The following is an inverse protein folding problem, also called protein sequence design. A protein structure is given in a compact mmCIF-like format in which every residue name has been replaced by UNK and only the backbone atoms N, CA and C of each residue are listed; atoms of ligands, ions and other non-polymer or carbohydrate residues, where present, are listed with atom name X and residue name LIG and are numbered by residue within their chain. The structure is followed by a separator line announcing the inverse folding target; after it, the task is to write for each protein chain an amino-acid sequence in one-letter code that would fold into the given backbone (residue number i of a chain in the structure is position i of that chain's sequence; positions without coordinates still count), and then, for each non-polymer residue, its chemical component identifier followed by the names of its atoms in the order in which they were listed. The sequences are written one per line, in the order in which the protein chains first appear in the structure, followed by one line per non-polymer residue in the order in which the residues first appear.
data_IF_224330386918
#
_entry.id   IF_224330386918
#
_cell.length_a   1.000
_cell.length_b   1.000
_cell.length_c   1.000
_cell.angle_alpha   90.00
_cell.angle_beta   90.00
_cell.angle_gamma   90.00
#
_symmetry.space_group_name_H-M   'P 1'
#
loop_
_entity.id
_entity.type
_entity.pdbx_description
1 polymer ?
#
# COMPACT_ATOMS: atom_id res chain seq x y z
N UNK A 1 4.42 11.36 23.69
CA UNK A 1 4.00 11.95 22.14
C UNK A 1 2.47 11.73 22.22
N UNK A 2 1.55 12.00 22.53
CA UNK A 2 -0.09 11.93 22.10
C UNK A 2 -0.23 11.64 20.87
N UNK A 3 -0.65 10.34 20.83
CA UNK A 3 -1.23 9.39 20.00
C UNK A 3 -2.52 10.19 19.33
N UNK A 4 -2.83 10.35 18.03
CA UNK A 4 -3.34 11.25 16.95
C UNK A 4 -4.87 10.47 17.17
N UNK A 5 -6.35 11.06 18.02
CA UNK A 5 -7.62 10.60 17.69
C UNK A 5 -7.55 9.57 16.75
N UNK A 6 -8.45 8.67 16.66
CA UNK A 6 -8.91 8.34 15.39
C UNK A 6 -9.68 8.67 14.37
N UNK A 7 -10.31 9.89 14.86
CA UNK A 7 -11.36 10.29 13.85
C UNK A 7 -10.16 11.45 12.64
N UNK A 8 -9.27 12.14 13.83
CA UNK A 8 -8.30 12.66 12.89
C UNK A 8 -7.41 11.91 12.02
N UNK A 9 -7.43 10.70 12.10
CA UNK A 9 -6.21 9.64 11.65
C UNK A 9 -7.04 9.10 10.31
N UNK A 10 -8.51 8.95 10.39
CA UNK A 10 -9.35 8.67 9.18
C UNK A 10 -9.44 9.43 8.40
N UNK A 11 -9.47 11.18 8.76
CA UNK A 11 -9.45 12.14 7.97
C UNK A 11 -8.53 12.19 7.35
N UNK A 12 -7.24 11.98 8.09
CA UNK A 12 -5.75 12.51 7.06
C UNK A 12 -5.41 11.29 5.92
N UNK A 13 -6.41 10.04 6.37
CA UNK A 13 -5.81 9.53 5.60
C UNK A 13 -6.33 9.39 4.42
N UNK A 14 -8.05 9.71 4.70
CA UNK A 14 -9.33 10.01 3.18
C UNK A 14 -8.49 11.74 2.35
N UNK A 15 -8.45 12.41 3.18
CA UNK A 15 -7.83 13.22 2.67
C UNK A 15 -6.39 12.78 1.30
N UNK A 16 -5.30 11.85 1.71
CA UNK A 16 -4.50 11.39 0.95
C UNK A 16 -5.20 10.56 -0.09
N UNK A 17 -6.00 10.00 0.58
CA UNK A 17 -6.36 9.28 -0.85
C UNK A 17 -7.38 10.03 -1.75
N UNK A 18 -8.04 10.81 -1.31
CA UNK A 18 -8.77 11.98 -2.60
C UNK A 18 -7.73 12.84 -3.18
N UNK A 19 -6.86 13.26 -2.95
CA UNK A 19 -5.57 13.59 -3.67
C UNK A 19 -5.13 13.20 -4.90
N UNK A 20 -5.23 11.74 -4.44
CA UNK A 20 -4.29 10.59 -5.35
C UNK A 20 -5.71 10.24 -6.24
N UNK A 21 -6.70 9.69 -6.08
CA UNK A 21 -7.68 9.93 -6.50
C UNK A 21 -7.79 10.68 -7.65
N UNK A 22 -8.01 12.50 -7.52
CA UNK A 22 -8.38 13.41 -8.08
C UNK A 22 -7.10 13.76 -9.47
N UNK A 23 -5.40 12.93 -8.64
CA UNK A 23 -4.42 13.28 -9.31
C UNK A 23 -4.35 12.08 -10.52
N UNK A 24 -4.92 10.44 -9.91
CA UNK A 24 -4.81 9.24 -10.98
C UNK A 24 -5.83 8.94 -11.59
N UNK A 25 -6.34 8.86 -10.96
CA UNK A 25 -7.90 8.29 -11.63
C UNK A 25 -9.11 9.17 -11.80
N UNK A 26 -9.40 10.32 -11.78
CA UNK A 26 -9.91 11.12 -12.11
C UNK A 26 -11.96 10.73 -12.07
N UNK A 27 -12.06 9.61 -13.09
CA UNK A 27 -13.24 8.88 -13.35
C UNK A 27 -13.84 8.74 -12.00
N UNK A 28 -12.67 7.58 -10.98
CA UNK A 28 -13.35 7.48 -9.83
C UNK A 28 -13.38 8.74 -8.46
N UNK A 29 -12.88 9.88 -9.02
CA UNK A 29 -12.76 10.93 -8.10
C UNK A 29 -14.14 11.72 -8.08
N UNK A 30 -14.42 11.29 -9.39
CA UNK A 30 -15.45 12.04 -9.91
C UNK A 30 -17.14 11.21 -9.72
N UNK A 31 -17.02 9.93 -9.48
CA UNK A 31 -18.18 9.35 -8.81
C UNK A 31 -17.93 9.18 -7.56
N UNK A 32 -17.49 9.99 -6.68
CA UNK A 32 -17.71 10.42 -5.50
C UNK A 32 -18.69 11.02 -4.84
N UNK A 33 -20.16 11.16 -4.12
CA UNK A 33 -20.93 11.55 -3.53
C UNK A 33 -20.29 12.92 -3.18
N UNK A 34 -20.90 14.25 -2.76
CA UNK A 34 -20.36 15.25 -1.61
C UNK A 34 -20.39 14.65 -0.45
N UNK A 35 -19.63 15.77 0.13
CA UNK A 35 -19.53 15.80 2.09
C UNK A 35 -21.07 15.45 2.23
N UNK A 36 -21.37 15.13 3.23
CA UNK A 36 -22.26 14.65 3.96
C UNK A 36 -22.30 16.12 5.36
N UNK A 37 -23.88 16.58 5.65
CA UNK A 37 -23.94 18.13 6.35
C UNK A 37 -24.09 17.13 7.97
N UNK A 38 -23.52 17.69 8.85
CA UNK A 38 -24.11 17.14 10.14
C UNK A 38 -25.40 16.51 10.12
N UNK A 39 -26.72 17.83 9.77
CA UNK A 39 -27.95 17.46 9.73
C UNK A 39 -28.28 16.11 9.29
N UNK A 40 -27.58 15.70 7.92
CA UNK A 40 -28.34 14.16 7.19
C UNK A 40 -27.26 13.09 8.58
N UNK A 41 -26.29 13.39 8.49
CA UNK A 41 -25.71 12.25 9.64
C UNK A 41 -26.12 12.12 10.88
N UNK A 42 -27.39 13.37 11.35
CA UNK A 42 -27.90 13.10 12.78
C UNK A 42 -28.74 12.50 12.55
N UNK A 43 -29.87 12.21 11.38
CA UNK A 43 -31.15 12.00 10.68
C UNK A 43 -30.30 10.37 9.98
N UNK A 44 -28.87 9.99 9.80
CA UNK A 44 -29.14 8.89 10.02
C UNK A 44 -29.12 8.13 11.11
N UNK A 45 -28.23 8.34 12.26
CA UNK A 45 -28.08 8.27 13.47
C UNK A 45 -29.82 7.71 14.00
N UNK A 46 -30.33 8.88 13.98
CA UNK A 46 -31.90 8.70 14.45
C UNK A 46 -32.42 7.55 13.70
N UNK A 47 -31.96 7.53 12.04
CA UNK A 47 -32.66 5.96 11.59
C UNK A 47 -32.05 4.71 12.36
N UNK A 48 -31.00 4.80 12.59
CA UNK A 48 -30.45 3.80 12.89
C UNK A 48 -31.15 3.49 14.38
N UNK A 49 -31.12 4.44 15.49
CA UNK A 49 -31.54 4.15 16.64
C UNK A 49 -29.84 4.05 17.42
N UNK A 50 -28.92 4.18 16.68
CA UNK A 50 -27.91 4.64 17.69
C UNK A 50 -26.63 5.45 16.87
N UNK A 51 -25.91 5.80 17.61
CA UNK A 51 -24.78 6.86 17.51
C UNK A 51 -23.45 6.16 16.51
N UNK A 52 -23.40 7.02 15.48
CA UNK A 52 -22.83 6.44 14.60
C UNK A 52 -20.77 6.98 15.41
N UNK A 53 -19.94 6.44 15.04
CA UNK A 53 -18.54 6.72 15.36
C UNK A 53 -17.86 7.80 14.47
N UNK A 54 -17.12 8.22 15.18
CA UNK A 54 -16.80 9.69 14.98
C UNK A 54 -15.76 9.46 14.06
N UNK A 55 -14.95 8.82 13.73
CA UNK A 55 -14.33 8.32 12.90
C UNK A 55 -14.75 8.21 11.33
N UNK A 56 -16.18 7.58 11.53
CA UNK A 56 -16.77 6.95 10.33
C UNK A 56 -17.66 8.52 9.64
N UNK A 57 -18.26 9.18 10.62
CA UNK A 57 -18.50 10.58 10.53
C UNK A 57 -17.59 11.80 9.81
N UNK A 58 -16.28 11.74 10.55
CA UNK A 58 -15.41 11.96 9.81
C UNK A 58 -14.98 11.91 8.40
N UNK A 59 -15.41 11.00 7.67
CA UNK A 59 -14.95 10.50 6.19
C UNK A 59 -16.05 10.65 5.67
N UNK A 60 -17.61 10.73 5.97
CA UNK A 60 -19.00 10.97 5.68
C UNK A 60 -19.02 12.53 5.53
N UNK A 61 -18.03 12.98 6.31
CA UNK A 61 -18.37 14.84 5.87
C UNK A 61 -17.13 15.25 4.57
N UNK A 62 -16.27 14.67 4.47
CA UNK A 62 -15.37 14.56 3.29
C UNK A 62 -15.95 14.07 1.91
N UNK A 63 -16.78 12.44 1.85
CA UNK A 63 -17.61 12.12 0.93
C UNK A 63 -18.82 11.05 1.47
N UNK A 64 -19.58 11.36 1.11
CA UNK A 64 -20.82 10.63 1.84
C UNK A 64 -21.16 9.57 0.65
N UNK A 65 -20.23 8.34 0.47
CA UNK A 65 -20.34 7.19 -0.49
C UNK A 65 -20.12 7.57 -1.54
N UNK A 66 -19.77 6.86 -2.44
CA UNK A 66 -19.67 6.60 -4.04
C UNK A 66 -20.77 6.34 -5.06
N UNK A 67 -20.92 6.55 -6.24
CA UNK A 67 -21.91 6.20 -7.19
C UNK A 67 -21.11 5.03 -8.35
N UNK A 68 -19.66 4.77 -7.66
CA UNK A 68 -18.60 4.02 -8.52
C UNK A 68 -18.52 4.00 -9.47
N UNK A 69 -17.69 3.70 -10.43
CA UNK A 69 -17.61 3.11 -12.34
C UNK A 69 -17.24 1.93 -12.24
N UNK A 70 -17.80 1.46 -13.97
CA UNK A 70 -18.06 0.55 -14.54
C UNK A 70 -18.01 -0.50 -13.47
N UNK A 71 -19.01 -0.30 -12.40
CA UNK A 71 -19.55 -1.85 -11.35
C UNK A 71 -18.37 -1.76 -10.29
N UNK A 72 -17.63 -0.90 -10.22
CA UNK A 72 -16.25 -1.57 -9.62
C UNK A 72 -16.00 -0.76 -8.09
N UNK A 73 -16.00 -1.14 -7.16
CA UNK A 73 -15.79 -0.13 -5.92
C UNK A 73 -14.14 0.27 -5.38
N UNK A 74 -14.40 1.44 -5.07
CA UNK A 74 -12.88 2.21 -5.22
C UNK A 74 -12.17 1.83 -3.94
N UNK A 75 -12.78 1.27 -2.74
CA UNK A 75 -12.43 1.18 -1.53
C UNK A 75 -11.87 0.14 -1.44
N UNK A 76 -10.50 -0.20 -0.67
CA UNK A 76 -8.96 -1.65 -0.90
C UNK A 76 -10.22 -2.79 -0.33
N UNK A 77 -9.92 -3.30 -1.30
CA UNK A 77 -9.79 -4.77 -1.38
C UNK A 77 -11.93 -4.87 -2.23
N UNK A 78 -11.73 -3.95 -3.75
CA UNK A 78 -12.84 -3.77 -4.86
C UNK A 78 -14.70 -3.16 -3.82
N UNK A 79 -14.48 -3.04 -2.68
CA UNK A 79 -15.32 -2.26 -1.71
C UNK A 79 -16.01 -1.09 -2.20
N UNK A 80 -17.42 -0.82 -2.19
CA UNK A 80 -17.91 0.48 -2.12
C UNK A 80 -18.33 1.08 -1.66
N UNK A 81 -17.91 2.18 -1.05
CA UNK A 81 -17.98 3.57 0.11
C UNK A 81 -19.66 3.31 -0.33
N UNK A 82 -20.76 3.22 0.90
CA UNK A 82 -21.91 3.09 0.92
C UNK A 82 -22.85 4.35 0.96
N UNK A 83 -23.43 5.02 0.18
CA UNK A 83 -23.97 6.09 0.29
C UNK A 83 -25.19 5.90 1.89
N UNK A 84 -25.42 7.53 2.50
CA UNK A 84 -25.68 7.42 3.26
C UNK A 84 -27.34 6.38 3.75
N UNK A 85 -28.32 6.35 2.47
CA UNK A 85 -29.44 5.80 2.50
C UNK A 85 -29.17 4.83 2.57
N UNK A 86 -28.14 4.31 1.29
CA UNK A 86 -28.13 2.54 1.45
C UNK A 86 -27.84 2.23 2.77
N UNK A 87 -26.87 2.84 3.37
CA UNK A 87 -26.36 2.76 4.91
C UNK A 87 -27.77 2.41 6.08
N UNK A 88 -28.66 3.29 6.14
CA UNK A 88 -29.77 3.21 5.99
C UNK A 88 -30.53 1.64 6.00
N UNK A 89 -30.99 1.58 5.00
CA UNK A 89 -31.57 -0.03 4.29
C UNK A 89 -30.63 -0.87 4.83
N UNK A 90 -29.36 -1.02 4.78
CA UNK A 90 -28.96 -2.49 5.01
C UNK A 90 -28.90 -2.65 6.31
N UNK A 91 -28.79 -1.42 7.19
CA UNK A 91 -28.57 -1.93 8.65
C UNK A 91 -30.07 -2.26 9.43
N UNK A 92 -31.10 -1.51 8.91
CA UNK A 92 -32.70 -1.66 9.08
C UNK A 92 -33.11 -3.38 8.32
N UNK A 93 -32.34 -3.73 7.31
CA UNK A 93 -32.74 -4.88 6.54
C UNK A 93 -31.88 -6.13 7.52
N UNK A 94 -30.73 -5.78 8.10
CA UNK A 94 -30.36 -6.40 9.06
C UNK A 94 -31.20 -7.17 10.21
N UNK A 95 -31.44 -6.14 11.02
CA UNK A 95 -31.96 -5.89 11.95
C UNK A 95 -33.32 -6.80 12.10
N UNK A 96 -33.93 -6.79 10.95
CA UNK A 96 -35.15 -7.35 10.51
C UNK A 96 -34.72 -8.75 10.46
N UNK A 97 -34.17 -9.16 9.56
CA UNK A 97 -33.19 -10.46 9.95
C UNK A 97 -32.71 -10.63 11.01
N UNK A 98 -32.13 -9.97 12.40
CA UNK A 98 -31.84 -10.68 13.74
C UNK A 98 -33.50 -10.72 14.35
N UNK A 99 -34.37 -10.04 13.86
CA UNK A 99 -35.81 -10.39 14.99
C UNK A 99 -36.24 -11.34 14.32
N UNK A 100 -36.42 -12.44 12.87
CA UNK A 100 -36.79 -12.91 12.66
C UNK A 100 -36.00 -14.24 12.77
N UNK A 101 -34.83 -14.15 12.86
CA UNK A 101 -33.83 -15.72 13.14
C UNK A 101 -33.70 -15.39 14.84
N UNK A 102 -34.39 -14.55 15.36
CA UNK A 102 -34.70 -14.59 17.15
C UNK A 102 -32.90 -14.71 17.86
N UNK A 103 -32.96 -14.18 18.86
CA UNK A 103 -31.94 -14.52 20.08
C UNK A 103 -31.92 -15.99 21.06
N UNK A 104 -31.11 -16.40 20.35
CA UNK A 104 -30.84 -17.60 21.38
C UNK A 104 -30.16 -17.56 21.75
N UNK A 105 -29.89 -18.22 23.85
CA UNK A 105 -28.77 -17.93 24.67
C UNK A 105 -27.95 -18.08 24.22
N UNK A 106 -27.37 -18.67 23.57
CA UNK A 106 -26.14 -19.46 23.05
C UNK A 106 -25.51 -19.57 21.36
N UNK A 107 -26.50 -18.91 20.85
CA UNK A 107 -25.89 -18.01 19.28
C UNK A 107 -25.43 -16.40 19.58
N UNK A 108 -24.52 -16.51 18.71
CA UNK A 108 -23.81 -14.99 18.37
C UNK A 108 -24.86 -14.30 17.80
N UNK A 109 -25.54 -13.24 17.82
CA UNK A 109 -26.08 -12.36 17.15
C UNK A 109 -25.70 -12.26 15.57
N UNK A 110 -26.92 -12.78 15.12
CA UNK A 110 -26.64 -12.51 13.31
C UNK A 110 -26.51 -10.68 12.99
N UNK A 111 -27.06 -9.69 13.71
CA UNK A 111 -26.83 -8.41 13.70
C UNK A 111 -27.06 -7.50 15.01
N UNK A 112 -25.95 -6.80 15.40
CA UNK A 112 -26.43 -5.88 15.99
C UNK A 112 -26.43 -4.29 16.16
N UNK A 113 -27.41 -3.31 17.06
CA UNK A 113 -27.64 -2.30 16.81
C UNK A 113 -26.27 -1.23 16.62
N UNK A 114 -25.37 -1.73 17.48
CA UNK A 114 -23.93 -0.75 16.92
C UNK A 114 -23.16 -1.56 15.70
N UNK A 115 -23.35 -2.01 15.07
CA UNK A 115 -23.02 -2.56 13.79
C UNK A 115 -23.17 -1.59 12.52
N UNK A 116 -22.31 -0.90 12.27
CA UNK A 116 -22.65 0.47 11.06
C UNK A 116 -22.21 0.06 9.47
N UNK A 117 -23.04 -0.92 8.83
CA UNK A 117 -22.59 -0.83 7.59
C UNK A 117 -21.89 0.61 6.87
N UNK A 118 -20.29 0.21 6.42
CA UNK A 118 -19.99 1.38 5.49
C UNK A 118 -19.82 0.96 4.01
N UNK A 119 -19.76 0.07 3.84
CA UNK A 119 -19.01 -0.60 2.38
C UNK A 119 -20.02 -2.17 1.83
N UNK A 120 -20.42 -1.46 0.78
CA UNK A 120 -21.18 -2.83 -0.28
C UNK A 120 -19.84 -3.64 -0.93
N UNK A 121 -20.48 -3.99 -1.47
CA UNK A 121 -19.70 -4.90 -2.96
C UNK A 121 -19.52 -4.32 -3.90
N UNK A 122 -20.44 -3.41 -4.24
CA UNK A 122 -20.33 -2.48 -5.14
C UNK A 122 -21.56 -1.56 -4.93
N UNK A 123 -21.89 -0.08 -5.52
CA UNK A 123 -22.36 0.31 -5.28
C UNK A 123 -24.03 -0.22 -5.53
N UNK A 124 -24.23 -0.88 -6.34
CA UNK A 124 -25.88 -1.73 -6.87
C UNK A 124 -26.13 -2.94 -5.96
N UNK A 125 -24.95 -3.39 -5.19
CA UNK A 125 -24.95 -5.15 -4.55
C UNK A 125 -24.79 -5.05 -2.90
N UNK A 126 -25.73 -4.27 -2.04
CA UNK A 126 -25.85 -4.55 -0.88
C UNK A 126 -26.02 -5.92 -0.16
N UNK A 127 -25.67 -7.20 -0.78
CA UNK A 127 -25.61 -8.13 -0.30
C UNK A 127 -24.38 -8.86 0.99
N UNK A 128 -23.46 -8.19 0.60
CA UNK A 128 -22.03 -8.07 1.51
C UNK A 128 -21.19 -7.00 1.29
N UNK A 129 -20.59 -6.78 2.76
CA UNK A 129 -19.81 -5.83 2.80
C UNK A 129 -19.17 -5.99 4.24
N UNK A 130 -18.66 -4.24 3.94
CA UNK A 130 -17.82 -4.05 5.60
C UNK A 130 -18.70 -3.46 6.23
N UNK A 131 -18.61 -3.67 7.90
CA UNK A 131 -19.18 -2.77 8.85
C UNK A 131 -18.09 -2.23 9.90
N UNK A 132 -18.07 -1.29 10.81
CA UNK A 132 -17.32 -0.62 11.85
C UNK A 132 -18.65 -1.06 12.84
N UNK A 133 -17.91 -1.72 13.75
CA UNK A 133 -18.54 -1.90 15.47
C UNK A 133 -18.22 -0.99 16.38
N UNK A 134 -19.41 -0.17 16.22
CA UNK A 134 -19.55 0.98 17.07
C UNK A 134 -19.03 1.01 18.27
N UNK A 135 -18.65 -0.28 19.38
CA UNK A 135 -18.29 -0.55 20.49
C UNK A 135 -16.80 -0.33 20.58
N UNK A 136 -16.30 -1.56 19.27
CA UNK A 136 -14.85 -1.90 19.67
C UNK A 136 -13.82 -0.78 18.29
N UNK A 137 -14.65 -0.33 17.32
CA UNK A 137 -13.77 0.31 16.21
C UNK A 137 -13.37 -0.36 15.42
N UNK A 138 -14.03 -1.97 15.66
CA UNK A 138 -12.96 -2.73 14.62
C UNK A 138 -13.85 -2.84 13.27
N UNK A 139 -12.97 -3.31 12.33
CA UNK A 139 -13.84 -3.46 11.16
C UNK A 139 -13.72 -4.52 10.68
N UNK A 140 -15.23 -5.16 10.25
CA UNK A 140 -15.68 -6.59 10.00
C UNK A 140 -16.50 -6.44 9.01
N UNK A 141 -15.71 -8.21 7.78
CA UNK A 141 -17.00 -7.89 6.72
C UNK A 141 -17.92 -8.72 7.29
N UNK A 142 -19.23 -8.57 6.18
CA UNK A 142 -20.23 -9.28 7.01
C UNK A 142 -20.90 -10.40 5.12
N UNK A 143 -21.94 -11.13 5.45
CA UNK A 143 -22.03 -11.40 4.26
C UNK A 143 -24.10 -12.21 4.76
N UNK A 144 -24.92 -12.12 3.52
CA UNK A 144 -25.71 -12.69 3.67
C UNK A 144 -25.79 -13.65 4.31
N UNK A 145 -25.09 -14.47 4.57
CA UNK A 145 -25.34 -15.78 5.19
C UNK A 145 -24.65 -16.12 6.65
N UNK A 146 -24.20 -14.86 7.51
CA UNK A 146 -24.06 -14.56 8.34
C UNK A 146 -22.59 -14.84 8.83
N UNK A 147 -21.67 -14.80 7.73
CA UNK A 147 -20.12 -15.13 8.15
C UNK A 147 -19.88 -13.51 8.76
N UNK A 148 -18.94 -13.33 9.54
CA UNK A 148 -18.43 -12.26 10.45
C UNK A 148 -17.16 -12.33 10.81
N UNK A 149 -16.44 -12.14 9.87
CA UNK A 149 -15.06 -11.98 9.90
C UNK A 149 -14.56 -10.98 10.14
N UNK A 150 -13.23 -11.21 11.26
CA UNK A 150 -12.69 -9.05 11.68
C UNK A 150 -11.71 -9.17 10.34
N UNK A 151 -11.53 -8.50 10.03
CA UNK A 151 -10.79 -7.99 8.59
C UNK A 151 -9.72 -6.60 9.33
N UNK A 152 -10.33 -5.72 9.77
CA UNK A 152 -9.13 -4.64 10.07
C UNK A 152 -9.38 -4.36 11.58
N UNK A 153 -8.31 -3.89 12.18
CA UNK A 153 -8.68 -3.58 13.38
C UNK A 153 -9.16 -2.19 14.42
N UNK A 154 -9.04 -1.45 13.22
CA UNK A 154 -9.81 -0.11 13.35
C UNK A 154 -10.20 0.14 11.63
N UNK A 155 -11.49 1.44 11.39
CA UNK A 155 -11.22 2.18 9.79
C UNK A 155 -10.43 3.15 10.01
N UNK A 156 -9.32 3.96 10.71
CA UNK A 156 -8.37 4.21 10.56
C UNK A 156 -7.14 3.63 9.80
N UNK A 157 -6.96 1.96 10.52
CA UNK A 157 -6.07 1.66 10.17
C UNK A 157 -6.11 0.83 8.64
N UNK A 158 -7.80 0.61 8.46
CA UNK A 158 -7.83 0.34 7.06
C UNK A 158 -7.96 1.37 5.78
N UNK A 159 -7.81 2.72 6.04
CA UNK A 159 -7.63 3.82 5.26
C UNK A 159 -6.26 3.99 4.82
N UNK A 160 -5.59 3.93 6.21
CA UNK A 160 -4.02 4.00 5.88
C UNK A 160 -3.74 2.94 5.25
N UNK A 161 -3.95 1.88 5.48
CA UNK A 161 -3.36 0.14 4.58
C UNK A 161 -3.85 1.24 2.93
N UNK A 162 -5.19 1.53 2.73
CA UNK A 162 -5.35 1.68 1.51
C UNK A 162 -4.66 2.76 0.63
N UNK A 163 -4.52 3.89 1.68
CA UNK A 163 -3.48 5.32 1.14
C UNK A 163 -2.17 4.54 0.82
N UNK A 164 -1.43 3.85 1.55
CA UNK A 164 -0.68 3.11 1.41
C UNK A 164 -0.49 2.28 0.04
N UNK A 165 -1.35 1.52 -0.04
CA UNK A 165 -1.33 1.00 -0.96
C UNK A 165 -1.37 1.20 -2.66
N UNK A 166 -2.25 3.01 -2.09
CA UNK A 166 -2.12 3.51 -3.39
C UNK A 166 -0.94 3.91 -4.03
N UNK A 167 -0.37 5.28 -2.70
CA UNK A 167 0.56 5.54 -3.05
C UNK A 167 2.25 4.54 -3.09
N UNK A 168 1.97 3.93 -2.99
CA UNK A 168 3.60 2.23 -2.44
C UNK A 168 2.90 1.01 -2.98
N UNK A 169 2.22 0.72 -4.26
CA UNK A 169 1.10 -0.14 -4.78
C UNK A 169 2.72 -1.82 -4.98
N UNK A 170 3.66 -1.51 -5.37
CA UNK A 170 4.77 -2.29 -5.15
C UNK A 170 5.04 -3.12 -3.83
N UNK A 171 4.34 -2.46 -3.02
CA UNK A 171 4.61 -2.59 -1.39
C UNK A 171 3.08 -3.06 -0.99
N UNK A 172 2.46 -2.91 -1.12
CA UNK A 172 1.16 -3.90 -1.07
C UNK A 172 1.04 -5.34 -1.27
N UNK A 173 0.89 -6.21 -0.04
CA UNK A 173 0.77 -7.51 0.31
C UNK A 173 -0.69 -8.21 -0.42
N UNK A 174 -0.47 -9.55 -1.35
CA UNK A 174 -2.25 -9.85 -1.67
C UNK A 174 -2.57 -9.62 -3.32
N UNK A 175 -3.37 -10.16 -3.57
CA UNK A 175 -3.55 -10.25 -5.12
C UNK A 175 -4.16 -8.79 -5.49
N UNK A 176 -4.89 -7.61 -4.58
CA UNK A 176 -5.71 -6.29 -4.61
C UNK A 176 -4.36 -5.17 -4.41
N UNK A 177 -3.79 -5.21 -6.13
CA UNK A 177 -3.31 -4.30 -6.09
C UNK A 177 -3.82 -3.51 -7.12
N UNK A 178 -3.85 -1.79 -6.69
CA UNK A 178 -4.25 -1.07 -7.76
C UNK A 178 -4.13 -1.11 -8.85
N UNK A 179 -4.90 -0.51 -9.74
CA UNK A 179 -4.77 -0.90 -11.46
C UNK A 179 -6.31 0.07 -11.87
N UNK A 180 -5.72 0.63 -12.94
CA UNK A 180 -6.77 1.08 -14.00
C UNK A 180 -7.44 0.36 -14.57
N UNK A 181 -8.90 0.65 -14.80
CA UNK A 181 -9.67 0.15 -16.02
C UNK A 181 -10.62 1.30 -16.62
N UNK A 182 -9.81 1.64 -17.51
CA UNK A 182 -10.62 2.69 -18.36
C UNK A 182 -10.32 3.88 -17.91
N UNK A 183 -9.41 3.90 -16.97
CA UNK A 183 -8.85 5.26 -16.15
C UNK A 183 -9.34 5.01 -14.58
N UNK A 184 -10.14 4.25 -14.89
CA UNK A 184 -10.83 4.20 -13.59
C UNK A 184 -10.36 3.38 -12.50
N UNK A 185 -10.24 3.84 -10.90
CA UNK A 185 -9.49 2.46 -9.81
C UNK A 185 -10.03 1.44 -10.23
N UNK A 186 -9.23 0.03 -10.24
CA UNK A 186 -9.79 -1.13 -9.83
C UNK A 186 -8.59 -1.81 -8.94
N UNK A 187 -9.02 -2.86 -7.86
CA UNK A 187 -8.74 -3.31 -7.10
C UNK A 187 -8.22 -4.72 -7.76
N UNK A 188 -6.99 -5.40 -7.86
CA UNK A 188 -6.37 -6.41 -8.70
C UNK A 188 -6.81 -6.36 -10.38
N UNK A 189 -6.00 -7.52 -10.85
CA UNK A 189 -6.87 -7.72 -12.15
C UNK A 189 -8.02 -8.31 -12.28
N UNK A 190 -8.82 -7.83 -12.85
CA UNK A 190 -10.37 -8.15 -12.79
C UNK A 190 -10.33 -10.17 -13.47
N UNK A 191 -11.44 -10.61 -13.08
CA UNK A 191 -11.59 -11.48 -13.73
C UNK A 191 -12.23 -11.68 -15.38
N UNK A 192 -12.00 -12.40 -16.00
CA UNK A 192 -12.16 -12.64 -17.54
C UNK A 192 -12.09 -11.44 -18.53
N UNK A 193 -12.73 -11.53 -19.35
CA UNK A 193 -12.40 -10.59 -20.37
C UNK A 193 -12.20 -8.72 -20.06
N UNK A 194 -12.57 -8.43 -19.01
CA UNK A 194 -11.85 -6.74 -17.94
C UNK A 194 -10.48 -7.04 -18.47
N UNK A 195 -9.81 -8.48 -17.88
CA UNK A 195 -8.77 -8.29 -17.37
C UNK A 195 -7.08 -7.88 -18.18
N UNK A 196 -7.97 -7.84 -19.92
CA UNK A 196 -6.83 -7.30 -20.85
C UNK A 196 -7.26 -5.78 -20.84
N UNK A 197 -8.12 -5.50 -20.65
CA UNK A 197 -7.67 -3.96 -20.37
C UNK A 197 -7.33 -3.07 -19.39
N UNK A 198 -7.00 -3.95 -18.23
CA UNK A 198 -6.54 -3.62 -16.87
C UNK A 198 -5.24 -3.13 -16.88
N UNK A 199 -4.43 -2.30 -16.48
CA UNK A 199 -3.37 -1.55 -16.11
C UNK A 199 -3.25 -1.58 -15.02
N UNK A 200 -2.34 -2.06 -14.33
CA UNK A 200 -1.74 -1.94 -13.32
C UNK A 200 -0.88 -0.76 -12.50
N UNK A 201 -1.35 -0.20 -11.56
CA UNK A 201 -0.68 1.16 -11.32
C UNK A 201 0.71 0.64 -10.03
N UNK A 202 1.74 1.45 -10.57
CA UNK A 202 2.97 1.43 -9.57
C UNK A 202 3.58 2.11 -8.79
N UNK A 203 2.66 3.01 -8.60
CA UNK A 203 2.83 4.18 -7.38
C UNK A 203 3.70 5.42 -7.71
N UNK A 204 3.70 6.51 -6.71
CA UNK A 204 4.30 7.44 -7.10
C UNK A 204 6.25 6.59 -6.83
N UNK A 205 6.59 6.07 -7.89
CA UNK A 205 8.09 6.15 -8.30
C UNK A 205 7.84 7.05 -9.23
N UNK A 206 9.51 7.18 -9.42
CA UNK A 206 9.78 8.33 -10.26
C UNK A 206 8.88 7.56 -11.88
N UNK A 207 8.83 8.50 -12.79
CA UNK A 207 8.03 7.77 -14.34
C UNK A 207 8.50 6.39 -14.52
N UNK A 208 7.51 5.79 -14.31
CA UNK A 208 7.84 4.01 -14.88
C UNK A 208 9.13 3.57 -16.04
N UNK A 209 9.45 4.51 -16.85
CA UNK A 209 10.34 4.91 -17.29
C UNK A 209 11.26 5.99 -17.54
N UNK A 210 12.90 5.82 -17.46
CA UNK A 210 13.99 6.85 -17.78
C UNK A 210 13.17 7.98 -18.51
N UNK A 211 13.21 9.12 -17.59
CA UNK A 211 12.92 10.20 -18.33
C UNK A 211 13.40 10.26 -19.87
N UNK A 212 13.65 10.76 -20.52
CA UNK A 212 13.66 10.72 -22.60
C UNK A 212 14.82 11.87 -22.28
N UNK A 213 15.70 11.15 -21.57
CA UNK A 213 17.11 12.14 -20.70
C UNK A 213 18.32 11.47 -21.36
N UNK A 214 19.39 11.50 -21.80
CA UNK A 214 20.37 10.69 -22.26
C UNK A 214 20.51 10.42 -20.64
N UNK A 215 20.90 11.27 -19.94
CA UNK A 215 21.26 10.55 -18.36
C UNK A 215 20.31 9.52 -17.51
N UNK A 216 19.12 9.96 -17.98
CA UNK A 216 17.79 8.67 -17.36
C UNK A 216 17.87 7.49 -17.70
N UNK A 217 17.71 7.37 -19.22
CA UNK A 217 18.51 5.96 -20.35
C UNK A 217 19.48 5.55 -20.06
N UNK A 218 20.74 6.20 -19.53
CA UNK A 218 21.92 5.55 -19.96
C UNK A 218 22.08 4.77 -18.11
N UNK A 219 21.42 5.55 -17.18
CA UNK A 219 21.40 4.99 -15.71
C UNK A 219 20.69 3.56 -16.04
N UNK A 220 19.68 3.38 -16.60
CA UNK A 220 18.41 2.31 -15.95
C UNK A 220 19.10 1.46 -17.46
N UNK A 221 19.82 1.45 -18.50
CA UNK A 221 20.03 0.39 -19.06
C UNK A 221 21.25 -0.56 -18.28
N UNK A 222 21.24 -1.75 -18.64
CA UNK A 222 22.48 -2.67 -17.95
C UNK A 222 23.51 -2.73 -18.59
N UNK A 223 24.77 -2.88 -18.05
CA UNK A 223 26.13 -3.01 -18.51
C UNK A 223 26.93 -2.71 -19.89
N UNK A 224 26.30 -3.81 -20.48
CA UNK A 224 26.62 -4.03 -21.98
C UNK A 224 25.90 -3.16 -22.93
N UNK A 225 24.11 -2.71 -22.52
CA UNK A 225 23.82 -1.86 -23.48
C UNK A 225 24.37 -0.15 -22.58
N UNK A 226 24.73 -0.10 -21.94
CA UNK A 226 25.23 1.10 -21.96
C UNK A 226 26.15 2.07 -22.51
N UNK A 227 27.26 0.84 -22.55
CA UNK A 227 29.12 0.83 -23.49
C UNK A 227 28.25 1.48 -24.74
N UNK A 228 27.13 0.09 -25.53
CA UNK A 228 26.20 0.75 -26.74
C UNK A 228 25.58 1.81 -27.29
N UNK A 229 25.10 2.54 -25.68
CA UNK A 229 24.59 3.68 -25.69
C UNK A 229 25.60 4.74 -25.45
N UNK A 230 26.60 4.85 -25.16
CA UNK A 230 27.49 5.84 -25.16
C UNK A 230 28.33 5.90 -26.76
N UNK A 231 28.40 4.59 -27.20
CA UNK A 231 29.48 4.70 -28.26
C UNK A 231 28.26 5.47 -29.86
N UNK A 232 26.97 5.04 -29.54
CA UNK A 232 26.36 5.54 -30.22
C UNK A 232 25.94 7.17 -30.28
N UNK A 233 26.21 7.16 -29.07
CA UNK A 233 25.73 8.56 -28.62
C UNK A 233 27.19 9.66 -28.92
N UNK A 234 28.20 9.31 -28.73
CA UNK A 234 28.80 9.72 -29.44
C UNK A 234 29.65 10.12 -30.71
N UNK A 235 28.89 9.36 -31.51
CA UNK A 235 28.71 9.16 -32.94
C UNK A 235 27.46 10.20 -34.03
N UNK A 236 26.31 10.83 -32.90
CA UNK A 236 25.11 11.09 -33.30
C UNK A 236 25.78 12.67 -33.33
N UNK A 237 24.87 13.01 -34.62
CA UNK A 237 25.17 14.30 -34.82
C UNK A 237 23.77 15.54 -34.05
N UNK A 238 24.36 15.78 -32.96
CA UNK A 238 23.50 16.33 -32.08
C UNK A 238 22.77 18.05 -33.10
N UNK A 239 23.35 18.27 -34.26
CA UNK A 239 22.51 19.20 -34.99
C UNK A 239 21.14 18.67 -35.44
N UNK A 240 21.15 17.64 -35.34
CA UNK A 240 20.24 16.78 -36.50
C UNK A 240 19.05 16.45 -35.48
N UNK A 241 17.68 17.29 -34.95
CA UNK A 241 16.68 17.10 -34.40
C UNK A 241 16.05 15.72 -34.39
N UNK A 242 15.75 14.97 -35.76
CA UNK A 242 15.60 13.80 -36.10
C UNK A 242 16.07 12.87 -35.65
N UNK A 243 17.24 12.80 -35.79
CA UNK A 243 18.38 11.59 -35.76
C UNK A 243 18.43 11.54 -33.60
N UNK A 244 18.26 12.49 -33.25
CA UNK A 244 18.43 13.02 -31.69
C UNK A 244 16.83 12.36 -31.14
N UNK A 245 15.78 12.88 -31.84
CA UNK A 245 14.78 12.05 -31.35
C UNK A 245 14.44 10.17 -31.71
N UNK A 246 15.00 9.92 -32.71
CA UNK A 246 14.83 8.87 -32.81
C UNK A 246 16.05 7.67 -32.34
N UNK A 247 16.67 8.63 -31.90
CA UNK A 247 17.83 7.69 -31.06
C UNK A 247 17.63 7.73 -29.65
N UNK A 248 16.77 8.94 -29.27
CA UNK A 248 15.98 8.61 -27.63
C UNK A 248 15.06 7.99 -27.76
N UNK A 249 14.06 7.88 -28.95
CA UNK A 249 12.99 6.47 -28.27
C UNK A 249 13.31 5.29 -29.03
N UNK A 250 14.38 4.55 -28.98
CA UNK A 250 15.11 3.49 -29.67
C UNK A 250 15.75 2.86 -27.88
N UNK A 251 16.48 3.79 -27.74
CA UNK A 251 16.79 3.88 -26.42
C UNK A 251 16.42 3.68 -25.21
N UNK A 252 15.55 4.72 -25.01
CA UNK A 252 13.66 4.54 -24.14
C UNK A 252 13.72 3.06 -24.56
N UNK A 253 12.87 3.10 -25.59
CA UNK A 253 12.44 1.42 -25.27
C UNK A 253 13.26 -0.05 -25.21
N UNK A 254 14.72 0.38 -25.17
CA UNK A 254 15.50 -0.69 -24.60
C UNK A 254 15.35 -0.45 -22.70
N UNK A 255 15.70 0.55 -22.84
CA UNK A 255 15.78 0.86 -21.11
C UNK A 255 14.09 0.34 -20.22
N UNK A 256 12.95 0.65 -21.10
CA UNK A 256 11.98 0.16 -20.10
C UNK A 256 12.03 -1.48 -20.48
N UNK A 257 12.37 -2.07 -21.60
CA UNK A 257 12.48 -3.92 -21.22
C UNK A 257 13.34 -3.91 -20.10
N UNK A 258 14.86 -3.28 -20.28
CA UNK A 258 15.67 -3.64 -19.14
C UNK A 258 15.16 -3.69 -18.06
N UNK A 259 14.14 -2.81 -17.60
CA UNK A 259 13.51 -2.41 -16.32
C UNK A 259 12.75 -3.01 -15.73
N UNK A 260 11.84 -3.87 -16.75
CA UNK A 260 10.83 -4.60 -16.36
C UNK A 260 11.30 -6.22 -16.58
N UNK A 261 12.25 -6.44 -16.97
CA UNK A 261 13.21 -7.58 -17.27
C UNK A 261 13.68 -7.94 -15.91
N UNK A 262 14.24 -6.76 -15.11
CA UNK A 262 14.53 -6.77 -13.51
C UNK A 262 13.70 -7.15 -12.42
N UNK A 263 12.31 -6.37 -13.00
CA UNK A 263 11.22 -6.87 -12.15
C UNK A 263 10.71 -8.36 -11.43
N UNK A 264 10.65 -8.39 -13.14
CA UNK A 264 10.25 -10.09 -13.51
C UNK A 264 11.24 -11.17 -12.59
N UNK A 265 12.81 -10.45 -12.92
CA UNK A 265 13.54 -11.83 -12.03
C UNK A 265 13.86 -11.64 -11.11
N UNK A 266 13.74 -10.67 -10.29
CA UNK A 266 13.43 -10.16 -8.86
C UNK A 266 12.56 -11.28 -7.97
N UNK A 267 10.98 -10.85 -9.19
CA UNK A 267 9.36 -11.60 -8.85
C UNK A 267 10.05 -13.03 -8.84
N UNK A 268 10.58 -13.68 -9.76
CA UNK A 268 10.84 -14.56 -9.89
C UNK A 268 11.98 -15.63 -8.77
N UNK A 269 12.66 -14.49 -8.76
CA UNK A 269 14.33 -14.94 -7.76
C UNK A 269 13.57 -15.53 -6.22
N UNK A 270 12.47 -14.67 -6.31
CA UNK A 270 12.31 -14.53 -4.94
C UNK A 270 10.76 -15.39 -4.75
N UNK A 271 10.36 -15.95 -5.73
CA UNK A 271 9.22 -17.01 -5.91
C UNK A 271 8.49 -17.02 -5.21
N UNK A 272 7.79 -16.22 -5.34
CA UNK A 272 6.70 -14.95 -4.30
C UNK A 272 6.97 -15.46 -2.75
N UNK A 273 7.73 -15.65 -2.27
CA UNK A 273 8.08 -15.75 -0.35
C UNK A 273 9.26 -15.61 -0.01
N UNK A 274 9.74 -14.32 -0.05
CA UNK A 274 10.25 -13.44 0.90
C UNK A 274 11.55 -14.39 2.29
N UNK A 275 10.18 -14.97 2.33
CA UNK A 275 10.27 -16.27 3.79
C UNK A 275 11.20 -17.02 4.05
N UNK A 276 11.65 -17.60 3.09
CA UNK A 276 12.33 -18.87 2.60
C UNK A 276 14.01 -18.57 3.06
N UNK A 277 14.44 -18.04 2.75
CA UNK A 277 16.08 -18.09 3.28
C UNK A 277 16.70 -16.73 3.09
N UNK A 278 16.83 -16.18 4.29
CA UNK A 278 17.74 -15.09 4.56
C UNK A 278 19.02 -15.43 4.58
N UNK A 279 20.60 -14.76 3.56
CA UNK A 279 21.65 -15.04 3.73
C UNK A 279 22.13 -15.97 2.78
N UNK A 280 21.35 -16.03 2.01
CA UNK A 280 21.79 -16.67 0.13
C UNK A 280 22.45 -15.40 -0.44
N UNK A 281 23.54 -15.94 -1.16
CA UNK A 281 24.33 -15.00 -2.21
C UNK A 281 23.44 -14.76 -3.64
N UNK A 282 22.86 -13.75 -3.71
CA UNK A 282 22.72 -13.55 -5.24
C UNK A 282 23.82 -14.11 -6.36
N UNK A 283 23.42 -14.11 -7.50
CA UNK A 283 24.08 -15.04 -8.78
C UNK A 283 25.13 -13.49 -8.78
N UNK A 284 26.44 -13.71 -9.27
CA UNK A 284 27.41 -12.77 -9.38
C UNK A 284 26.72 -11.96 -10.83
N UNK A 285 26.12 -12.04 -11.71
CA UNK A 285 25.59 -11.09 -12.67
C UNK A 285 24.69 -10.15 -11.95
N UNK A 286 23.94 -10.44 -10.70
CA UNK A 286 22.92 -9.09 -10.45
C UNK A 286 23.60 -8.93 -9.19
N UNK A 287 24.53 -9.09 -8.49
CA UNK A 287 25.47 -8.17 -7.78
C UNK A 287 26.48 -6.57 -8.70
N UNK A 288 26.36 -7.09 -9.58
CA UNK A 288 26.96 -6.03 -10.25
C UNK A 288 26.16 -4.94 -10.74
N UNK A 289 24.84 -5.55 -11.12
CA UNK A 289 23.53 -4.95 -11.83
C UNK A 289 23.01 -3.33 -10.28
N UNK A 290 23.52 -4.00 -9.40
CA UNK A 290 23.07 -3.44 -8.07
C UNK A 290 24.62 -2.20 -7.86
N UNK A 291 23.90 -1.09 -7.44
CA UNK A 291 24.63 0.35 -6.92
C UNK A 291 25.68 -0.16 -6.05
N UNK A 292 27.25 0.19 -5.86
CA UNK A 292 28.28 0.23 -5.18
C UNK A 292 27.83 -0.13 -3.27
N UNK A 293 26.68 0.53 -2.76
CA UNK A 293 26.00 1.16 -1.76
C UNK A 293 24.97 -0.14 -1.35
N UNK A 294 24.78 -1.10 -1.81
CA UNK A 294 23.90 -2.31 -2.05
C UNK A 294 24.73 -3.51 -2.02
N UNK A 295 25.64 -3.27 -2.70
CA UNK A 295 26.61 -4.71 -2.68
C UNK A 295 27.11 -5.81 -1.42
N UNK A 296 26.29 -5.44 -0.43
CA UNK A 296 26.56 -6.18 0.89
C UNK A 296 25.33 -7.18 1.25
N UNK A 297 25.89 -8.59 1.23
CA UNK A 297 24.74 -9.57 2.04
C UNK A 297 23.95 -8.88 2.97
N UNK A 298 22.35 -9.57 2.45
CA UNK A 298 21.45 -8.90 3.46
C UNK A 298 21.87 -9.64 4.94
N UNK A 299 21.30 -8.08 6.05
CA UNK A 299 21.81 -9.08 7.23
C UNK A 299 21.14 -9.66 7.64
N UNK A 300 21.45 -10.76 8.65
CA UNK A 300 21.55 -11.70 9.35
C UNK A 300 20.05 -11.39 10.56
N UNK A 301 19.03 -12.59 10.62
CA UNK A 301 18.09 -12.14 11.31
C UNK A 301 18.13 -11.49 12.88
N UNK A 302 19.36 -11.69 13.28
CA UNK A 302 19.89 -11.22 14.39
C UNK A 302 20.44 -9.64 14.81
N UNK A 303 21.03 -9.29 13.25
CA UNK A 303 21.63 -8.36 12.78
C UNK A 303 20.43 -7.02 12.90
N UNK A 304 19.25 -7.55 12.51
CA UNK A 304 18.16 -6.84 12.20
C UNK A 304 17.66 -6.79 13.65
N UNK A 305 17.07 -7.95 14.14
CA UNK A 305 16.81 -7.76 16.08
C UNK A 305 17.66 -6.28 16.23
N UNK A 306 18.63 -6.67 16.69
CA UNK A 306 20.19 -5.58 17.33
C UNK A 306 19.81 -4.32 16.91
N UNK A 307 19.91 -3.89 15.78
CA UNK A 307 19.07 -3.00 15.27
C UNK A 307 18.05 -2.06 15.36
N UNK A 308 17.05 -3.21 15.91
CA UNK A 308 15.40 -2.43 15.94
C UNK A 308 15.88 -2.32 17.18
N UNK A 309 16.26 -2.71 18.16
CA UNK A 309 16.34 -2.54 19.39
C UNK A 309 17.03 -0.96 19.66
N UNK A 310 18.12 -0.87 18.99
CA UNK A 310 18.47 1.14 19.24
C UNK A 310 17.57 1.99 19.41
N UNK A 311 17.89 3.07 19.97
CA UNK A 311 16.84 4.11 21.00
C UNK A 311 16.70 5.06 19.53
N UNK A 312 17.93 5.32 19.04
CA UNK A 312 17.88 6.34 17.40
C UNK A 312 17.21 5.60 16.43
N UNK A 313 16.62 4.59 16.34
CA UNK A 313 15.84 3.62 15.10
C UNK A 313 14.31 3.64 16.09
N UNK A 314 14.11 3.48 17.04
CA UNK A 314 12.71 3.30 17.75
C UNK A 314 11.89 5.06 18.00
N UNK A 315 13.11 6.09 17.78
CA UNK A 315 12.68 7.38 18.05
C UNK A 315 12.03 7.68 16.80
N UNK A 316 12.17 7.19 15.74
CA UNK A 316 12.16 7.52 13.95
C UNK A 316 10.69 7.18 13.26
N UNK A 317 10.48 5.25 14.00
CA UNK A 317 9.68 4.75 13.40
C UNK A 317 8.28 4.32 14.90
N UNK A 318 7.03 5.01 14.05
CA UNK A 318 5.75 5.16 15.40
C UNK A 318 5.64 3.68 15.80
N UNK A 319 5.93 3.18 17.56
CA UNK A 319 5.65 2.16 17.78
C UNK A 319 4.82 1.29 17.77
N UNK A 320 3.65 2.22 17.41
CA UNK A 320 1.99 1.49 17.53
C UNK A 320 1.78 0.96 15.91
N UNK A 321 2.44 1.67 14.98
CA UNK A 321 2.32 1.18 14.02
C UNK A 321 3.01 -0.02 13.43
N UNK A 322 4.10 -0.26 14.50
CA UNK A 322 5.06 -1.45 13.91
C UNK A 322 3.85 -2.20 14.87
N UNK A 323 3.63 -2.45 15.87
CA UNK A 323 2.40 -2.94 16.63
C UNK A 323 1.41 -3.80 16.18
N UNK A 324 0.99 -2.59 14.87
CA UNK A 324 -0.02 -2.94 14.31
C UNK A 324 0.10 -4.04 13.10
N UNK A 325 1.22 -4.49 12.88
CA UNK A 325 1.94 -4.80 11.77
C UNK A 325 1.42 -6.36 12.10
N UNK A 326 0.86 -7.70 11.50
CA UNK A 326 0.73 -8.75 12.43
C UNK A 326 2.01 -9.77 11.81
N UNK A 327 2.77 -10.48 12.62
CA UNK A 327 4.23 -11.21 13.48
C UNK A 327 4.88 -12.19 11.56
N UNK A 328 3.84 -12.03 10.81
CA UNK A 328 3.60 -12.97 9.36
C UNK A 328 4.30 -12.11 8.27
N UNK A 329 3.62 -10.68 8.07
CA UNK A 329 3.34 -9.83 7.12
C UNK A 329 4.47 -9.26 6.19
N UNK A 330 4.57 -9.38 4.80
CA UNK A 330 5.99 -9.03 3.67
C UNK A 330 5.93 -7.42 4.04
N UNK A 331 5.37 -6.39 5.11
CA UNK A 331 5.62 -4.87 4.92
C UNK A 331 6.54 -4.52 5.55
N UNK A 332 7.10 -5.38 6.92
CA UNK A 332 8.48 -5.06 7.50
C UNK A 332 9.45 -5.25 6.32
N UNK A 333 9.53 -5.90 5.28
CA UNK A 333 10.82 -6.25 4.17
C UNK A 333 10.33 -4.87 3.35
N UNK A 334 9.54 -4.09 3.11
CA UNK A 334 10.03 -2.92 2.39
C UNK A 334 9.93 -1.44 2.88
N UNK A 335 9.41 -1.11 4.29
CA UNK A 335 10.10 -0.44 4.92
C UNK A 335 11.74 -1.08 5.55
N UNK A 336 12.04 -1.87 5.05
CA UNK A 336 13.81 -2.18 5.02
C UNK A 336 14.48 -1.80 3.47
N UNK A 337 13.61 -1.67 2.34
CA UNK A 337 13.94 -0.71 1.39
C UNK A 337 14.47 0.56 1.78
N UNK A 338 13.70 1.52 2.73
CA UNK A 338 13.41 2.67 2.75
C UNK A 338 15.24 2.54 4.25
N UNK A 339 15.58 1.84 4.88
CA UNK A 339 16.78 1.86 5.71
C UNK A 339 17.76 1.59 5.38
N UNK A 340 17.60 0.45 3.82
CA UNK A 340 18.86 0.26 3.08
C UNK A 340 18.98 1.56 2.09
N UNK A 341 17.98 2.38 1.87
CA UNK A 341 17.91 3.73 1.74
C UNK A 341 18.87 4.71 2.09
N UNK A 342 18.44 4.69 3.34
CA UNK A 342 18.87 5.98 4.45
C UNK A 342 20.44 5.16 4.99
N UNK A 343 20.93 4.09 4.89
CA UNK A 343 22.07 3.79 5.03
C UNK A 343 23.10 3.93 3.55
N UNK A 344 22.33 4.38 3.05
CA UNK A 344 23.11 4.51 1.53
C UNK A 344 23.39 6.32 1.46
N UNK A 345 22.79 7.04 2.72
CA UNK A 345 23.23 8.35 2.42
C UNK A 345 24.51 8.31 3.36
N UNK A 346 25.92 9.04 2.54
CA UNK A 346 27.07 8.93 3.57
C UNK A 346 27.01 9.87 5.24
N UNK A 347 25.96 10.19 5.60
CA UNK A 347 25.50 10.65 6.89
C UNK A 347 25.06 9.44 7.52
N UNK A 348 24.20 8.74 7.46
CA UNK A 348 23.57 7.39 7.61
C UNK A 348 24.99 6.22 8.10
N UNK A 349 25.27 5.92 6.93
CA UNK A 349 26.83 5.12 6.82
C UNK A 349 27.70 5.14 7.79
N UNK A 350 28.53 6.67 8.26
CA UNK A 350 28.98 6.91 9.14
C UNK A 350 28.22 6.75 10.67
N UNK A 351 27.16 6.82 11.20
CA UNK A 351 26.77 6.11 12.21
C UNK A 351 26.67 4.92 12.37
N UNK A 352 26.21 4.19 11.10
CA UNK A 352 26.24 3.12 11.10
C UNK A 352 27.99 2.07 11.42
N UNK A 353 28.69 2.67 10.73
CA UNK A 353 30.04 2.46 10.91
C UNK A 353 30.59 2.74 12.12
N UNK A 354 30.19 3.54 12.71
CA UNK A 354 30.85 4.36 14.08
C UNK A 354 30.11 3.09 15.13
N UNK A 355 29.04 2.69 14.89
CA UNK A 355 28.22 1.77 15.52
C UNK A 355 28.63 0.52 15.81
N UNK A 356 29.43 0.09 14.65
CA UNK A 356 30.12 -1.83 14.20
C UNK A 356 31.46 -1.49 14.20
N UNK A 357 31.88 -0.50 14.43
CA UNK A 357 33.50 -0.12 15.14
C UNK A 357 33.62 0.04 16.25
N UNK A 358 32.45 0.40 17.23
CA UNK A 358 32.84 0.59 18.73
C UNK A 358 32.48 -0.89 19.30
N UNK A 359 32.04 -1.65 18.70
CA UNK A 359 31.96 -3.06 19.15
C UNK A 359 32.81 -4.14 18.80
N UNK A 360 33.71 -3.68 17.63
CA UNK A 360 34.77 -4.53 17.24
C UNK A 360 35.74 -3.94 18.28
N UNK A 361 36.11 -3.10 18.58
CA UNK A 361 36.99 -2.59 19.70
C UNK A 361 36.85 -2.92 21.30
N UNK A 362 35.57 -3.01 21.31
CA UNK A 362 35.13 -3.83 22.57
C UNK A 362 35.30 -5.25 22.96
N UNK A 363 35.17 -5.87 21.99
CA UNK A 363 35.52 -7.29 21.66
C UNK A 363 36.75 -7.56 21.38
N UNK A 364 37.85 -7.20 20.99
CA UNK A 364 39.55 -7.30 20.83
C UNK A 364 39.90 -6.88 22.44
N UNK A 365 39.16 -5.83 23.29
CA UNK A 365 39.97 -6.03 24.70
C UNK A 365 39.29 -6.97 25.30
N UNK A 366 38.28 -7.91 25.15
CA UNK A 366 37.92 -8.96 25.87
C UNK A 366 38.44 -10.42 25.85
N UNK A 367 38.68 -9.98 25.04
CA UNK A 367 40.26 -11.16 24.74
C UNK A 367 41.13 -11.53 25.44
N UNK A 368 41.12 -12.55 25.89
CA UNK A 368 42.48 -12.36 27.27
C UNK A 368 43.86 -13.14 26.35
N UNK A 369 45.09 -12.39 26.27
CA UNK A 369 46.09 -13.18 25.75
C UNK A 369 46.44 -14.37 26.01
N UNK A 370 46.89 -15.54 25.51
CA UNK A 370 46.99 -16.82 25.97
C UNK A 370 48.67 -16.62 25.92
N UNK A 371 48.99 -16.90 26.98
CA UNK A 371 50.14 -17.12 27.15
C UNK A 371 50.35 -19.06 27.18
#
# INVERSE_FOLDING_TARGET
MTTDAPATRATRAWAQILEWLAAYTPPSYAALRADASDDEIAALEATLGTDVPEELKAVWRLSAGEDGVNGSGLMLGDWALMPLDAVAEVHRRQMGIQEEVGEGEDLAPFWEPSWIPFCSRNPDDTASGLYLDGRTGEVHRWTRYGERDREYASLPAYLELMAVSLEAPLTAAGPEKPGMLHGALVWGPPDGERGGAWVRHLGQAPPRHPAKTLGAIREALPGAERDAFDERRDALDLAEPEAVAAFLDHWWGSAVAAQERLEDDIASALRGNIMAQPGRDLAPEYEAALPPTLRHRPPSFDDIRTALRHESVRARFNQDLLNAIPPHFPAVLLRWWDIARLMADPRGDRAVRAVVAGRHDARKRRRPRSS
#
